data_IF_102521771429
#
_entry.id   IF_102521771429
#
_cell.length_a   1.000
_cell.length_b   1.000
_cell.length_c   1.000
_cell.angle_alpha   90.00
_cell.angle_beta   90.00
_cell.angle_gamma   90.00
#
_symmetry.space_group_name_H-M   'P 1'
#
loop_
_entity.id
_entity.type
_entity.pdbx_description
1 polymer ?
#
# COMPACT_ATOMS: atom_id res chain seq x y z
N UNK A 1 -27.74 3.01 9.36
CA UNK A 1 -25.76 2.81 10.31
C UNK A 1 -25.29 1.76 9.57
N UNK A 2 -24.38 2.14 8.27
CA UNK A 2 -23.69 1.79 7.35
C UNK A 2 -21.94 0.96 8.11
N UNK A 3 -22.22 -0.04 8.88
CA UNK A 3 -21.13 -0.02 9.50
C UNK A 3 -19.70 -0.73 8.42
N UNK A 4 -19.36 0.35 7.59
CA UNK A 4 -17.79 -0.11 7.11
C UNK A 4 -17.21 -0.31 7.81
N UNK A 5 -17.23 -1.75 7.56
CA UNK A 5 -15.37 -2.89 8.17
C UNK A 5 -14.51 -2.38 7.44
N UNK A 6 -13.71 -1.08 7.82
CA UNK A 6 -12.17 -1.15 7.29
C UNK A 6 -11.39 -1.82 8.54
N UNK A 7 -11.55 -3.21 8.15
CA UNK A 7 -10.47 -3.97 9.16
C UNK A 7 -9.70 -4.08 8.18
N UNK A 8 -7.79 -3.28 7.97
CA UNK A 8 -6.84 -3.34 7.39
C UNK A 8 -6.30 -5.19 7.37
N UNK A 9 -5.81 -5.81 6.18
CA UNK A 9 -5.42 -6.79 6.31
C UNK A 9 -4.21 -7.28 7.53
N UNK A 10 -4.01 -6.12 8.01
CA UNK A 10 -2.90 -6.47 8.85
C UNK A 10 -3.15 -6.87 10.31
N UNK A 11 -4.49 -6.36 11.14
CA UNK A 11 -4.97 -6.43 12.06
C UNK A 11 -6.27 -7.63 11.98
N UNK A 12 -6.35 -8.20 10.75
CA UNK A 12 -7.25 -9.63 10.50
C UNK A 12 -5.96 -10.80 10.83
N UNK A 13 -4.48 -10.46 10.37
CA UNK A 13 -3.94 -11.38 10.58
C UNK A 13 -2.98 -11.28 12.04
N UNK A 14 -3.45 -10.44 13.00
CA UNK A 14 -3.02 -10.42 14.20
C UNK A 14 -4.30 -10.74 14.98
N UNK A 15 -5.45 -10.88 14.63
CA UNK A 15 -6.28 -11.46 15.48
C UNK A 15 -6.64 -12.86 15.14
N UNK A 16 -6.15 -13.89 14.00
CA UNK A 16 -6.30 -14.70 13.52
C UNK A 16 -5.03 -15.96 14.01
N UNK A 17 -3.61 -14.69 14.34
CA UNK A 17 -2.24 -15.39 14.76
C UNK A 17 -2.97 -16.14 15.98
N UNK A 18 -3.42 -15.65 17.31
CA UNK A 18 -3.69 -17.00 18.39
C UNK A 18 -4.30 -17.75 17.75
N UNK A 19 -5.22 -17.79 16.80
CA UNK A 19 -6.47 -18.67 16.66
C UNK A 19 -5.85 -20.36 16.03
N UNK A 20 -4.84 -19.88 15.16
CA UNK A 20 -3.86 -20.65 14.26
C UNK A 20 -2.82 -21.14 16.15
N UNK A 21 -2.33 -20.82 16.78
CA UNK A 21 -1.60 -21.24 17.64
C UNK A 21 -2.65 -22.33 18.89
N UNK A 22 -3.75 -22.04 18.48
CA UNK A 22 -4.55 -22.98 19.50
C UNK A 22 -5.10 -23.61 18.78
N UNK A 23 -5.30 -24.08 17.63
CA UNK A 23 -5.16 -25.09 16.61
C UNK A 23 -4.17 -26.03 16.44
N UNK A 24 -2.93 -25.10 16.42
CA UNK A 24 -1.90 -26.10 16.42
C UNK A 24 -1.59 -26.91 17.45
N UNK A 25 -1.86 -26.31 18.43
CA UNK A 25 -1.60 -27.11 20.23
C UNK A 25 -2.40 -28.20 20.21
N UNK A 26 -3.82 -27.78 19.80
CA UNK A 26 -4.89 -29.07 19.50
C UNK A 26 -4.48 -30.04 19.02
N UNK A 27 -3.93 -29.94 17.26
CA UNK A 27 -3.63 -30.64 16.51
C UNK A 27 -2.40 -31.78 16.93
N UNK A 28 -1.12 -30.82 18.06
CA UNK A 28 -0.21 -31.39 18.21
C UNK A 28 -0.67 -32.39 19.87
N UNK A 29 -1.44 -32.21 19.92
CA UNK A 29 -2.07 -32.52 21.30
C UNK A 29 -2.64 -34.16 20.93
N UNK A 30 -3.51 -33.83 19.86
CA UNK A 30 -4.34 -34.87 19.12
C UNK A 30 -3.01 -35.73 18.62
N UNK A 31 -2.32 -35.74 18.05
CA UNK A 31 -0.94 -36.28 17.38
C UNK A 31 -0.21 -37.06 18.18
N UNK A 32 -0.01 -36.66 19.85
CA UNK A 32 0.33 -36.95 20.33
C UNK A 32 -0.51 -38.13 21.27
N UNK A 33 -1.68 -38.01 21.28
CA UNK A 33 -2.24 -39.22 21.69
C UNK A 33 -2.18 -40.49 20.38
N UNK A 34 -2.32 -40.13 19.39
CA UNK A 34 -2.77 -40.94 18.27
C UNK A 34 -1.53 -41.75 18.41
N UNK A 35 -0.22 -41.26 18.34
CA UNK A 35 1.09 -41.35 18.31
C UNK A 35 1.05 -42.34 19.37
N UNK A 36 1.00 -42.49 20.92
CA UNK A 36 0.79 -43.05 22.08
C UNK A 36 0.05 -44.77 21.76
N UNK A 37 -1.40 -44.95 20.53
CA UNK A 37 -1.52 -46.16 20.58
C UNK A 37 -0.66 -46.97 19.44
N UNK A 38 0.38 -46.64 19.18
CA UNK A 38 1.18 -47.28 17.53
C UNK A 38 2.57 -47.31 18.11
N UNK A 39 3.18 -48.28 19.00
CA UNK A 39 4.57 -48.24 19.78
C UNK A 39 5.94 -47.91 19.39
N UNK A 40 6.13 -48.28 17.99
CA UNK A 40 7.40 -48.87 17.32
C UNK A 40 7.73 -47.57 16.29
N UNK A 41 7.51 -46.34 16.60
CA UNK A 41 8.41 -45.43 15.47
C UNK A 41 8.96 -44.49 16.65
N UNK A 42 9.00 -44.17 17.85
CA UNK A 42 9.18 -42.80 18.86
C UNK A 42 10.16 -41.69 18.35
N UNK A 43 11.45 -41.85 17.30
CA UNK A 43 12.63 -40.89 16.85
C UNK A 43 11.56 -40.27 15.96
N UNK A 44 11.03 -40.93 14.95
CA UNK A 44 10.56 -40.58 13.63
C UNK A 44 9.43 -39.40 13.86
N UNK A 45 8.38 -39.88 15.31
CA UNK A 45 7.15 -39.41 15.44
C UNK A 45 7.88 -38.16 16.42
N UNK A 46 8.87 -38.13 17.28
CA UNK A 46 9.38 -36.88 18.03
C UNK A 46 10.22 -35.71 16.50
N UNK A 47 10.26 -36.13 15.25
CA UNK A 47 10.96 -34.89 14.84
C UNK A 47 9.81 -34.82 14.11
N UNK A 48 8.89 -35.55 13.29
CA UNK A 48 7.20 -35.02 13.07
C UNK A 48 6.45 -34.12 14.13
N UNK A 49 6.34 -34.28 15.11
CA UNK A 49 6.02 -33.07 15.91
C UNK A 49 6.31 -31.78 16.19
N UNK A 50 8.25 -31.99 15.79
CA UNK A 50 8.96 -30.70 15.89
C UNK A 50 8.35 -29.97 14.77
N UNK A 51 8.05 -30.73 13.06
CA UNK A 51 7.91 -29.85 12.52
C UNK A 51 6.46 -29.53 12.03
N UNK A 52 5.43 -30.71 12.93
CA UNK A 52 3.76 -29.94 12.70
C UNK A 52 3.87 -28.68 13.75
N UNK A 53 4.96 -28.65 14.60
CA UNK A 53 4.77 -27.40 15.76
C UNK A 53 4.98 -26.05 14.99
N UNK A 54 5.90 -25.93 13.83
CA UNK A 54 6.59 -25.09 13.00
C UNK A 54 6.45 -25.06 11.58
N UNK A 55 5.94 -25.81 11.23
CA UNK A 55 4.54 -25.91 9.85
C UNK A 55 3.42 -26.65 9.33
N UNK A 56 2.32 -26.28 10.33
CA UNK A 56 1.67 -27.05 10.71
C UNK A 56 0.66 -27.74 8.89
N UNK A 57 0.85 -26.58 8.05
CA UNK A 57 0.06 -27.06 6.99
C UNK A 57 0.54 -27.49 5.96
N UNK A 58 2.52 -27.64 5.99
CA UNK A 58 2.91 -28.31 5.29
C UNK A 58 2.65 -29.63 6.03
N UNK A 59 3.21 -30.17 6.81
CA UNK A 59 3.29 -31.27 8.23
C UNK A 59 1.95 -32.40 7.70
N UNK A 60 0.91 -31.76 7.90
CA UNK A 60 -0.58 -32.32 8.21
C UNK A 60 -1.07 -32.71 7.11
N UNK A 61 -0.36 -32.03 5.74
CA UNK A 61 -0.90 -33.26 3.97
C UNK A 61 -0.03 -34.28 4.43
N UNK A 62 1.52 -34.10 4.68
CA UNK A 62 2.55 -35.16 4.63
C UNK A 62 2.08 -36.25 5.51
N UNK A 63 1.77 -36.14 6.42
CA UNK A 63 1.12 -36.40 7.67
C UNK A 63 -0.37 -38.01 7.04
N UNK A 64 -1.19 -37.09 6.68
CA UNK A 64 -2.45 -37.85 5.13
C UNK A 64 -2.04 -38.66 4.32
N UNK A 65 -0.65 -38.16 4.12
CA UNK A 65 -0.67 -39.26 2.48
C UNK A 65 0.09 -39.88 3.01
N UNK A 66 1.39 -40.11 3.99
CA UNK A 66 1.87 -41.21 5.14
C UNK A 66 1.16 -42.04 5.42
N UNK A 67 0.04 -41.98 5.94
CA UNK A 67 -1.01 -42.52 6.21
C UNK A 67 -1.80 -43.47 5.73
N UNK A 68 -2.06 -42.56 4.93
CA UNK A 68 -2.99 -43.00 3.75
C UNK A 68 -1.99 -44.55 2.95
N UNK A 69 -0.44 -44.06 2.57
CA UNK A 69 0.08 -45.06 1.90
C UNK A 69 0.36 -46.25 2.68
N UNK A 70 0.53 -46.06 3.81
CA UNK A 70 0.35 -47.17 4.98
C UNK A 70 -0.74 -48.05 5.30
N UNK A 71 -1.57 -47.87 5.16
CA UNK A 71 -2.89 -48.21 5.23
C UNK A 71 -3.23 -49.76 4.64
N UNK A 72 -3.07 -51.11 4.39
CA UNK A 72 -3.11 -52.02 3.64
C UNK A 72 -4.43 -52.41 3.36
N UNK A 73 -4.76 -52.54 2.29
CA UNK A 73 -5.84 -52.62 1.51
C UNK A 73 -6.87 -53.85 2.01
N UNK A 74 -7.94 -53.80 2.43
CA UNK A 74 -8.62 -55.00 2.27
C UNK A 74 -9.08 -55.98 1.63
N UNK A 75 -9.18 -57.06 1.24
CA UNK A 75 -9.26 -57.84 0.09
C UNK A 75 -10.75 -57.56 -1.15
N UNK A 76 -11.28 -56.88 -0.39
CA UNK A 76 -12.85 -56.94 -0.71
C UNK A 76 -13.01 -55.22 -1.68
N UNK A 77 -11.97 -54.38 -1.94
CA UNK A 77 -12.42 -53.04 -2.43
C UNK A 77 -11.93 -53.15 -3.86
N UNK A 78 -12.83 -53.40 -4.78
CA UNK A 78 -12.87 -53.45 -6.21
C UNK A 78 -11.63 -53.05 -6.91
N UNK A 79 -11.15 -53.27 -8.16
CA UNK A 79 -9.98 -53.24 -8.53
C UNK A 79 -10.21 -51.30 -9.56
N UNK A 80 -11.32 -50.90 -9.37
CA UNK A 80 -11.40 -49.92 -10.80
C UNK A 80 -11.40 -48.20 -10.32
N UNK A 81 -11.25 -47.90 -9.28
CA UNK A 81 -11.37 -46.29 -8.74
C UNK A 81 -9.46 -45.96 -7.78
N UNK A 82 -9.11 -46.89 -7.64
CA UNK A 82 -7.74 -46.69 -6.44
C UNK A 82 -6.10 -46.36 -7.18
N UNK A 83 -6.05 -45.51 -8.88
CA UNK A 83 -5.32 -44.67 -9.20
C UNK A 83 -4.71 -43.45 -8.57
N UNK A 84 -6.33 -42.61 -9.30
CA UNK A 84 -6.33 -41.20 -9.58
C UNK A 84 -6.83 -40.65 -8.25
N UNK A 85 -7.50 -41.08 -7.53
CA UNK A 85 -8.66 -40.73 -6.35
C UNK A 85 -7.17 -40.63 -5.12
N UNK A 86 -6.19 -41.15 -5.07
CA UNK A 86 -5.60 -41.28 -3.74
C UNK A 86 -5.00 -39.90 -3.84
N UNK A 87 -4.37 -39.50 -5.09
CA UNK A 87 -3.70 -37.85 -5.47
C UNK A 87 -4.84 -36.91 -5.36
N UNK A 88 -5.69 -36.96 -5.56
CA UNK A 88 -6.95 -36.08 -6.19
C UNK A 88 -6.99 -35.24 -4.90
N UNK A 89 -7.04 -35.49 -3.49
CA UNK A 89 -7.16 -34.90 -2.73
C UNK A 89 -6.19 -33.88 -1.83
N UNK A 90 -5.11 -34.30 -2.16
CA UNK A 90 -3.66 -33.33 -1.76
C UNK A 90 -3.64 -32.70 -3.38
N UNK A 91 -4.11 -32.66 -4.31
CA UNK A 91 -3.84 -32.11 -5.53
C UNK A 91 -4.64 -30.93 -5.38
N UNK A 92 -5.87 -31.45 -5.35
CA UNK A 92 -7.07 -30.55 -4.77
C UNK A 92 -6.96 -29.24 -3.57
N UNK A 93 -6.23 -29.88 -2.73
CA UNK A 93 -5.90 -28.96 -1.29
C UNK A 93 -4.92 -28.24 -1.93
N UNK A 94 -3.85 -28.44 -2.71
CA UNK A 94 -2.57 -27.62 -3.39
C UNK A 94 -3.28 -26.65 -4.05
N UNK A 95 -4.48 -26.98 -5.21
CA UNK A 95 -4.63 -26.08 -6.08
C UNK A 95 -6.14 -24.85 -4.89
N UNK A 96 -5.98 -25.68 -3.82
CA UNK A 96 -7.32 -24.64 -3.06
C UNK A 96 -6.03 -23.40 -2.35
N UNK A 97 -4.70 -23.97 -2.14
CA UNK A 97 -3.89 -23.08 -1.46
C UNK A 97 -3.00 -22.21 -2.27
N UNK A 98 -3.16 -22.83 -3.63
CA UNK A 98 -2.55 -21.98 -4.48
C UNK A 98 -3.27 -20.67 -5.12
N UNK A 99 -4.50 -21.04 -5.15
CA UNK A 99 -5.69 -20.41 -5.37
C UNK A 99 -6.09 -19.41 -4.79
N UNK A 100 -5.85 -19.54 -3.02
CA UNK A 100 -6.02 -18.77 -1.98
C UNK A 100 -4.81 -17.80 -2.05
N UNK A 101 -4.00 -18.30 -2.40
CA UNK A 101 -2.93 -17.26 -2.46
C UNK A 101 -2.38 -16.73 -3.46
N UNK A 102 -3.07 -16.60 -4.60
CA UNK A 102 -3.21 -15.96 -5.70
C UNK A 102 -4.04 -15.20 -5.44
N UNK A 103 -5.05 -15.75 -4.84
CA UNK A 103 -6.10 -14.59 -4.01
C UNK A 103 -6.22 -13.01 -3.40
N UNK A 104 -5.20 -13.78 -2.19
CA UNK A 104 -4.39 -12.80 -1.35
C UNK A 104 -3.45 -11.83 -2.01
N UNK A 105 -2.66 -12.60 -2.42
CA UNK A 105 -1.09 -11.75 -3.31
C UNK A 105 -1.84 -10.93 -4.48
N UNK A 106 -3.12 -11.22 -5.49
CA UNK A 106 -3.81 -10.20 -6.01
C UNK A 106 -4.57 -9.27 -5.49
N UNK A 107 -4.78 -9.11 -4.28
CA UNK A 107 -5.73 -7.94 -3.15
C UNK A 107 -4.63 -7.14 -2.78
N UNK A 108 -3.34 -7.73 -2.22
CA UNK A 108 -2.36 -6.68 -1.79
C UNK A 108 -1.58 -6.28 -2.91
N UNK A 109 -1.36 -7.17 -4.04
CA UNK A 109 -0.87 -6.66 -4.93
C UNK A 109 -1.57 -5.27 -5.97
N UNK A 110 -2.59 -4.93 -5.90
CA UNK A 110 -3.66 -3.96 -5.75
C UNK A 110 -3.98 -3.29 -5.32
N UNK A 111 -3.68 -2.85 -3.54
CA UNK A 111 -3.87 -2.26 -2.85
C UNK A 111 -3.32 -0.74 -2.94
N UNK A 112 -3.70 0.62 -2.35
CA UNK A 112 -3.23 1.80 -2.39
C UNK A 112 -1.90 1.78 -2.29
N UNK A 113 -1.62 1.64 -1.12
CA UNK A 113 -0.11 1.08 -0.69
C UNK A 113 0.92 0.85 -2.05
N UNK A 114 0.72 -0.41 -2.56
CA UNK A 114 1.20 -0.94 -3.33
C UNK A 114 1.30 -0.08 -4.62
N UNK A 115 0.33 0.31 -4.98
CA UNK A 115 0.26 1.33 -6.17
C UNK A 115 1.67 2.68 -5.98
N UNK A 116 1.27 3.05 -4.79
CA UNK A 116 2.40 4.19 -4.43
C UNK A 116 3.73 3.77 -4.28
N UNK A 117 4.17 2.48 -3.60
CA UNK A 117 5.06 2.11 -3.99
C UNK A 117 5.63 1.89 -5.13
N UNK A 118 4.81 1.16 -5.99
CA UNK A 118 5.34 0.93 -7.65
C UNK A 118 5.71 2.63 -7.99
N UNK A 119 4.41 3.83 -7.72
CA UNK A 119 4.62 5.36 -8.31
C UNK A 119 6.02 5.77 -7.89
N UNK A 120 6.67 5.48 -6.35
CA UNK A 120 7.79 5.55 -6.34
C UNK A 120 8.94 5.61 -6.76
N UNK A 121 8.63 3.91 -6.74
CA UNK A 121 10.09 3.44 -7.89
C UNK A 121 10.27 4.00 -8.94
N UNK A 122 9.28 3.73 -9.68
CA UNK A 122 9.35 4.62 -11.31
C UNK A 122 9.28 5.91 -11.38
N UNK A 123 9.16 6.67 -10.27
CA UNK A 123 9.63 8.23 -10.39
C UNK A 123 11.10 8.08 -10.01
N UNK A 124 11.98 7.06 -9.06
CA UNK A 124 13.19 7.08 -8.67
C UNK A 124 14.17 7.02 -10.00
N UNK A 125 13.57 5.69 -10.78
CA UNK A 125 13.97 5.55 -12.21
C UNK A 125 13.80 6.30 -13.40
N UNK A 126 13.27 7.41 -12.99
CA UNK A 126 12.74 8.67 -13.77
C UNK A 126 12.01 7.96 -14.81
N UNK A 127 11.14 7.13 -14.83
CA UNK A 127 10.39 6.50 -15.52
C UNK A 127 9.02 7.27 -15.49
N UNK A 128 8.54 8.91 -15.75
CA UNK A 128 7.48 9.56 -15.45
C UNK A 128 5.95 9.22 -15.64
N UNK A 129 6.24 8.82 -16.85
CA UNK A 129 4.70 8.02 -17.10
C UNK A 129 4.19 6.75 -16.55
N UNK A 130 5.02 6.22 -15.87
CA UNK A 130 4.24 4.83 -15.29
C UNK A 130 4.23 5.87 -13.53
N UNK A 131 4.94 6.33 -13.12
CA UNK A 131 4.63 7.21 -12.16
C UNK A 131 3.07 7.97 -12.24
N UNK A 132 2.51 8.39 -13.33
CA UNK A 132 1.58 9.41 -13.43
C UNK A 132 0.39 8.07 -13.46
N UNK A 133 0.83 7.00 -14.04
CA UNK A 133 -0.79 5.65 -14.47
C UNK A 133 -0.94 5.34 -12.79
N UNK A 134 0.41 4.88 -12.18
CA UNK A 134 0.35 4.28 -10.43
C UNK A 134 -0.08 5.02 -9.71
N UNK A 135 -0.48 6.59 -9.43
CA UNK A 135 -1.09 7.32 -8.90
C UNK A 135 -2.35 7.52 -9.61
N UNK A 136 -2.31 7.54 -10.70
CA UNK A 136 -4.33 7.69 -11.10
C UNK A 136 -5.06 6.13 -10.32
N UNK A 137 -3.98 5.13 -10.57
CA UNK A 137 -4.62 3.78 -9.93
C UNK A 137 -5.06 3.91 -8.93
N UNK A 138 -3.87 4.14 -7.89
CA UNK A 138 -4.13 4.18 -6.41
C UNK A 138 -5.37 5.69 -5.98
N UNK A 139 -5.75 6.26 -6.89
CA UNK A 139 -6.73 7.14 -6.81
C UNK A 139 -8.04 6.65 -7.15
N UNK A 140 -8.32 5.74 -8.32
CA UNK A 140 -9.12 5.23 -8.53
C UNK A 140 -9.85 4.05 -7.32
N UNK A 141 -8.47 3.82 -6.41
CA UNK A 141 -9.28 2.73 -5.08
C UNK A 141 -9.27 3.85 -3.74
N UNK A 142 -8.69 4.29 -4.02
CA UNK A 142 -9.00 5.65 -2.72
C UNK A 142 -8.54 7.26 -2.87
N UNK A 143 -9.76 7.79 -3.07
CA UNK A 143 -9.46 9.34 -3.26
C UNK A 143 -8.90 10.00 -1.72
N UNK A 144 -7.38 10.13 -1.90
CA UNK A 144 -6.87 10.36 -1.30
C UNK A 144 -6.37 11.82 -1.20
N UNK A 145 -6.18 13.13 -0.83
CA UNK A 145 -5.70 14.55 -1.02
C UNK A 145 -4.02 14.73 -1.00
N UNK A 146 -3.15 13.53 -0.50
CA UNK A 146 -1.65 13.32 -0.58
C UNK A 146 -1.45 13.09 -2.08
N UNK A 147 -1.96 12.01 -2.22
CA UNK A 147 -1.82 11.05 -3.68
C UNK A 147 -2.65 12.03 -4.65
N UNK A 148 -2.94 12.98 -4.48
CA UNK A 148 -3.38 13.86 -6.00
C UNK A 148 -2.29 14.83 -5.70
N UNK A 149 -1.95 15.42 -4.62
CA UNK A 149 -0.74 16.29 -4.90
C UNK A 149 0.53 15.66 -5.36
N UNK A 150 0.53 14.22 -5.08
CA UNK A 150 1.66 13.75 -5.84
C UNK A 150 1.94 13.28 -7.25
N UNK A 151 0.26 13.36 -7.51
CA UNK A 151 0.19 13.11 -8.93
C UNK A 151 0.33 14.38 -9.70
N UNK A 152 -0.33 15.77 -8.93
CA UNK A 152 0.45 16.81 -9.40
C UNK A 152 1.65 17.36 -9.92
N UNK A 153 2.57 16.75 -8.56
CA UNK A 153 3.98 16.53 -9.03
C UNK A 153 4.90 16.01 -10.33
N UNK A 154 3.98 14.84 -10.49
CA UNK A 154 4.89 13.98 -11.65
C UNK A 154 3.90 14.23 -12.50
N UNK A 155 2.89 15.19 -12.26
CA UNK A 155 2.44 15.89 -13.69
C UNK A 155 3.13 16.84 -14.08
N UNK A 156 3.57 17.80 -13.73
CA UNK A 156 4.59 18.70 -14.01
C UNK A 156 5.96 19.14 -13.97
N UNK A 157 6.47 17.59 -13.03
CA UNK A 157 7.78 17.30 -13.59
C UNK A 157 7.65 16.68 -15.39
N UNK A 158 6.65 16.30 -15.40
CA UNK A 158 6.52 15.38 -17.16
C UNK A 158 5.55 17.00 -18.25
N UNK A 159 5.87 18.34 -17.53
CA UNK A 159 5.09 19.24 -18.32
C UNK A 159 3.90 19.59 -18.52
N UNK A 160 2.61 18.46 -17.92
CA UNK A 160 1.72 18.88 -17.96
C UNK A 160 1.29 19.45 -16.57
N UNK A 161 1.18 20.92 -17.03
CA UNK A 161 1.18 21.97 -16.02
C UNK A 161 -0.35 22.23 -15.95
N UNK A 162 -1.19 22.12 -16.71
CA UNK A 162 -2.98 22.66 -16.38
C UNK A 162 -2.86 21.36 -15.31
N UNK A 163 -2.88 20.04 -15.76
CA UNK A 163 -3.57 18.88 -15.28
C UNK A 163 -2.82 18.96 -13.73
N UNK A 164 -1.72 19.25 -13.76
CA UNK A 164 -0.94 19.69 -12.59
C UNK A 164 -1.79 20.42 -11.52
N UNK A 165 -1.92 21.63 -12.15
CA UNK A 165 -2.43 23.07 -11.27
C UNK A 165 -4.35 22.15 -10.58
N UNK A 166 -4.84 21.76 -11.72
CA UNK A 166 -5.97 20.59 -11.11
C UNK A 166 -5.83 19.93 -10.25
N UNK A 167 -4.80 18.98 -10.21
CA UNK A 167 -4.76 18.35 -9.61
C UNK A 167 -4.19 18.82 -7.96
N UNK A 168 -3.29 20.15 -8.00
CA UNK A 168 -2.95 20.47 -6.67
C UNK A 168 -3.90 21.63 -6.36
N UNK A 169 -4.87 21.92 -6.74
CA UNK A 169 -6.34 22.27 -5.84
C UNK A 169 -7.06 21.52 -5.50
N UNK A 170 -7.38 20.04 -6.66
CA UNK A 170 -8.29 19.25 -5.66
C UNK A 170 -7.33 18.96 -4.60
N UNK A 171 -6.12 18.38 -4.37
CA UNK A 171 -5.63 18.29 -2.88
C UNK A 171 -5.80 19.28 -2.41
N UNK A 172 -5.70 20.39 -2.18
CA UNK A 172 -6.15 21.67 -1.38
C UNK A 172 -7.47 21.10 -0.52
N UNK A 173 -8.42 21.13 -1.83
CA UNK A 173 -9.76 21.36 -1.62
C UNK A 173 -10.16 19.41 -0.65
N UNK A 174 -9.27 19.13 -0.73
CA UNK A 174 -9.32 18.05 0.22
C UNK A 174 -8.68 18.39 1.31
N UNK A 175 -7.93 18.60 1.53
CA UNK A 175 -7.71 19.31 2.85
C UNK A 175 -6.32 18.69 3.15
N UNK A 176 -5.51 18.93 1.97
CA UNK A 176 -4.04 18.06 2.42
C UNK A 176 -3.22 19.43 3.22
N UNK A 177 -2.24 18.75 4.39
CA UNK A 177 -1.97 19.60 4.96
C UNK A 177 -0.94 20.26 4.73
N UNK A 178 0.04 19.69 3.99
CA UNK A 178 1.02 20.40 3.47
C UNK A 178 1.23 21.75 2.78
N UNK A 179 2.01 22.53 3.50
CA UNK A 179 2.16 24.17 3.27
C UNK A 179 2.67 23.64 1.83
N UNK A 180 4.03 22.69 1.07
CA UNK A 180 4.95 22.82 0.18
C UNK A 180 3.67 23.04 -1.20
N UNK A 181 2.38 22.51 -1.01
CA UNK A 181 1.17 22.40 -1.77
C UNK A 181 1.60 24.04 -2.50
N UNK A 182 1.52 24.81 -1.87
CA UNK A 182 0.97 26.29 -2.15
C UNK A 182 2.73 26.86 -3.11
N UNK A 183 3.41 26.13 -2.85
CA UNK A 183 4.54 26.24 -3.51
C UNK A 183 4.89 25.75 -4.88
N UNK A 184 3.80 24.50 -5.01
CA UNK A 184 3.95 23.78 -6.30
C UNK A 184 2.99 24.04 -6.95
N UNK A 185 1.76 25.14 -6.25
CA UNK A 185 0.57 25.65 -6.82
C UNK A 185 1.32 26.93 -7.99
N UNK A 186 2.16 27.68 -7.16
CA UNK A 186 2.60 28.45 -7.64
C UNK A 186 3.72 28.76 -8.59
N UNK A 187 4.69 27.45 -8.76
CA UNK A 187 5.29 27.47 -9.48
C UNK A 187 4.84 26.91 -10.59
N UNK A 188 3.13 26.09 -10.68
CA UNK A 188 2.68 25.81 -12.01
C UNK A 188 2.21 26.96 -12.67
N UNK A 189 1.38 27.98 -11.61
CA UNK A 189 0.55 29.32 -12.14
C UNK A 189 1.71 30.16 -13.22
N UNK A 190 3.14 29.99 -12.17
CA UNK A 190 4.18 31.11 -13.15
C UNK A 190 4.28 30.44 -14.66
N UNK A 191 4.43 29.09 -14.76
CA UNK A 191 4.71 28.23 -16.13
C UNK A 191 3.43 28.43 -16.66
N UNK A 192 2.42 28.20 -16.41
CA UNK A 192 1.37 28.55 -17.54
C UNK A 192 0.92 30.15 -17.54
N UNK A 193 2.00 31.07 -17.44
CA UNK A 193 1.91 33.00 -17.89
C UNK A 193 0.83 33.07 -16.69
N UNK A 194 0.41 32.72 -15.28
CA UNK A 194 -0.07 33.65 -14.64
C UNK A 194 0.43 34.32 -13.66
N UNK A 195 1.33 35.03 -13.42
CA UNK A 195 2.28 35.50 -12.35
C UNK A 195 1.67 35.87 -11.05
N UNK A 196 0.51 36.79 -11.33
CA UNK A 196 -0.19 37.51 -10.44
C UNK A 196 -0.72 36.38 -9.65
N UNK A 197 -1.50 35.49 -10.22
CA UNK A 197 -1.93 34.28 -8.88
C UNK A 197 -0.92 33.76 -8.72
N UNK A 198 0.30 33.50 -9.37
CA UNK A 198 1.89 32.68 -8.73
C UNK A 198 2.02 33.15 -6.93
N UNK A 199 2.26 34.94 -7.31
CA UNK A 199 2.77 35.74 -6.41
C UNK A 199 2.05 35.50 -4.94
N UNK A 200 0.75 35.74 -5.45
CA UNK A 200 -0.31 35.62 -3.97
C UNK A 200 -0.44 33.73 -3.52
N UNK A 201 0.43 33.05 -4.21
CA UNK A 201 0.71 31.16 -3.92
C UNK A 201 2.04 31.59 -3.09
N UNK A 202 3.01 32.01 -3.69
CA UNK A 202 4.20 32.07 -3.06
C UNK A 202 4.08 33.23 -1.90
N UNK A 203 3.22 33.92 -1.32
CA UNK A 203 3.14 34.77 -0.05
C UNK A 203 2.61 33.98 0.78
N UNK A 204 1.03 33.28 0.51
CA UNK A 204 0.76 31.76 1.15
C UNK A 204 1.54 30.55 1.83
N UNK A 205 2.35 30.71 0.80
CA UNK A 205 3.48 29.30 1.19
C UNK A 205 4.83 30.09 1.91
N UNK A 206 4.92 31.32 1.97
CA UNK A 206 5.65 31.98 3.00
C UNK A 206 5.04 32.42 3.97
N UNK A 207 3.85 32.60 4.06
CA UNK A 207 3.28 31.99 5.50
C UNK A 207 2.92 31.36 6.48
N UNK A 208 3.52 30.27 5.40
CA UNK A 208 3.45 28.78 6.03
C UNK A 208 3.89 28.69 7.23
N UNK A 209 3.79 27.65 8.05
CA UNK A 209 5.22 26.98 9.34
C UNK A 209 6.19 26.32 8.76
N UNK A 210 6.31 26.19 7.88
CA UNK A 210 7.45 25.58 7.18
C UNK A 210 9.00 26.82 6.81
N UNK A 211 8.34 27.54 6.08
CA UNK A 211 9.35 28.83 5.87
C UNK A 211 9.75 29.84 7.24
N UNK A 212 8.87 29.82 7.96
CA UNK A 212 8.59 30.60 9.61
C UNK A 212 9.13 30.09 10.60
N UNK A 213 9.52 28.71 10.92
CA UNK A 213 9.68 28.00 12.00
C UNK A 213 11.26 26.56 11.34
N UNK A 214 11.14 26.42 10.50
CA UNK A 214 12.35 25.81 9.81
C UNK A 214 13.46 26.79 9.30
N UNK A 215 14.77 25.97 9.43
CA UNK A 215 15.54 26.57 8.32
C UNK A 215 15.19 26.97 7.15
N UNK A 216 15.72 27.81 6.62
CA UNK A 216 15.16 28.46 5.07
C UNK A 216 15.62 27.62 3.78
N UNK A 217 14.44 26.40 3.47
CA UNK A 217 15.09 25.71 2.67
C UNK A 217 14.95 26.86 0.86
N UNK A 218 15.46 26.02 -0.03
CA UNK A 218 15.96 26.76 -1.47
C UNK A 218 14.45 26.94 -1.92
N UNK A 219 13.24 26.40 -1.48
CA UNK A 219 11.90 27.08 -1.83
C UNK A 219 11.66 27.88 -1.39
N UNK A 220 11.93 28.49 -0.09
CA UNK A 220 11.89 29.76 0.64
C UNK A 220 12.45 30.74 0.04
N UNK A 221 13.98 30.79 -0.21
CA UNK A 221 14.42 31.70 -0.87
C UNK A 221 13.53 31.80 -2.22
N UNK A 222 13.68 31.07 -3.37
CA UNK A 222 13.00 31.17 -4.35
C UNK A 222 12.00 32.22 -4.29
N UNK A 223 10.50 31.45 -3.50
CA UNK A 223 9.83 32.61 -2.97
C UNK A 223 9.48 33.76 -2.64
N UNK A 224 10.71 34.04 -1.85
CA UNK A 224 10.76 35.11 -1.28
C UNK A 224 11.43 36.27 -2.77
N UNK A 225 12.30 35.68 -3.35
CA UNK A 225 12.91 36.36 -4.63
C UNK A 225 11.56 36.79 -5.14
N UNK A 226 10.76 35.70 -6.07
CA UNK A 226 9.66 35.63 -6.72
C UNK A 226 8.66 37.00 -6.19
N UNK A 227 8.53 37.08 -5.18
CA UNK A 227 7.66 38.28 -4.55
C UNK A 227 8.17 39.28 -4.65
N UNK A 228 9.52 39.57 -4.18
CA UNK A 228 10.53 40.75 -4.46
C UNK A 228 10.30 41.19 -5.57
N UNK A 229 10.70 40.45 -6.31
CA UNK A 229 10.92 40.98 -8.22
C UNK A 229 9.37 41.50 -8.03
N UNK A 230 8.25 40.83 -7.86
CA UNK A 230 6.98 41.58 -8.34
C UNK A 230 7.34 43.14 -7.54
N UNK A 231 6.89 43.17 -6.19
CA UNK A 231 7.18 44.40 -5.19
C UNK A 231 8.11 45.61 -6.35
N UNK A 232 9.35 45.37 -7.04
CA UNK A 232 10.16 46.13 -7.80
C UNK A 232 9.26 46.43 -8.94
N UNK A 233 8.45 45.87 -9.46
CA UNK A 233 8.03 45.95 -11.15
C UNK A 233 6.37 46.52 -10.89
N UNK A 234 5.65 46.63 -9.60
CA UNK A 234 4.47 47.88 -9.36
C UNK A 234 5.05 48.99 -8.41
N UNK A 235 5.24 50.16 -9.25
CA UNK A 235 5.79 51.36 -8.40
C UNK A 235 4.87 51.65 -7.27
N UNK A 236 4.97 51.97 -6.12
CA UNK A 236 4.39 52.05 -4.88
C UNK A 236 3.39 53.26 -5.55
N UNK A 237 2.21 52.69 -5.63
CA UNK A 237 1.05 53.70 -5.71
C UNK A 237 1.23 54.95 -4.43
N UNK A 238 2.40 56.07 -4.79
CA UNK A 238 2.09 57.63 -4.07
C UNK A 238 0.41 57.81 -3.47
N UNK A 239 0.14 56.91 -2.64
CA UNK A 239 -1.49 57.13 -1.87
C UNK A 239 -0.94 58.64 -1.23
N UNK A 240 -0.02 59.47 -1.46
CA UNK A 240 0.25 60.96 -0.89
C UNK A 240 -1.01 61.82 -1.21
N UNK A 241 -1.89 61.06 -2.41
CA UNK A 241 -2.86 62.64 -2.80
C UNK A 241 -4.35 62.28 -2.26
N UNK A 242 -4.40 62.24 -0.61
CA UNK A 242 -5.57 61.93 -0.42
C UNK A 242 -5.97 62.46 1.00
N UNK A 243 -4.88 63.10 1.46
CA UNK A 243 -5.65 63.70 2.51
C UNK A 243 -5.00 65.90 3.05
N UNK A 244 -5.94 66.68 1.80
CA UNK A 244 -5.97 67.77 1.50
C UNK A 244 -7.06 68.07 0.72
N UNK A 245 -8.30 68.25 1.28
CA UNK A 245 -9.36 68.57 0.62
C UNK A 245 -10.37 68.71 1.99
#
# INVERSE_FOLDING_TARGET
MNFQWQISSGALFEWLRPAGFALAALLSTWMLADARRHSNARPAVAVWTLLTLFFPHIVFPLYLAARIIRRRPSALDSEASRGTWRWALPLLYAMLIFALGAFYFNLDYNGVDAHLARANRARLSGQRVWTIRELRAALTIEENPHTRKLLGIALAESGHWNEALSEFQAATRGGEPDDELSYHTAAALETLGRPTEAIARYQAFLNGGDCRRALPDARCAIAEARVKADTLTVPARDDRHQEKE
#
